data_IF_925726169812
#
_entry.id   IF_925726169812
#
_cell.length_a   1.000
_cell.length_b   1.000
_cell.length_c   1.000
_cell.angle_alpha   90.00
_cell.angle_beta   90.00
_cell.angle_gamma   90.00
#
_symmetry.space_group_name_H-M   'P 1'
#
loop_
_entity.id
_entity.type
_entity.pdbx_description
1 polymer ?
#
# COMPACT_ATOMS: atom_id res chain seq x y z
N UNK A 1 -9.86 8.98 4.02
CA UNK A 1 -9.06 9.81 4.06
C UNK A 1 -8.93 9.89 5.42
N UNK A 2 -7.62 9.89 5.99
CA UNK A 2 -7.11 10.50 7.25
C UNK A 2 -7.84 11.85 6.89
N UNK A 3 -8.40 12.39 7.60
CA UNK A 3 -9.57 13.96 8.11
C UNK A 3 -9.17 14.16 9.38
N UNK A 4 -8.10 15.59 10.33
CA UNK A 4 -8.47 15.98 11.04
C UNK A 4 -8.63 17.24 11.03
N UNK A 5 -9.16 17.73 11.42
CA UNK A 5 -10.33 18.71 11.61
C UNK A 5 -11.00 18.87 10.88
N UNK A 6 -11.56 17.89 9.87
CA UNK A 6 -12.30 18.28 8.72
C UNK A 6 -11.79 18.45 7.44
N UNK A 7 -10.04 18.68 7.55
CA UNK A 7 -9.06 18.36 6.24
C UNK A 7 -8.10 17.13 6.08
N UNK A 8 -7.70 16.89 5.70
CA UNK A 8 -7.24 16.05 4.42
C UNK A 8 -5.48 15.99 5.01
N UNK A 9 -5.23 15.10 5.53
CA UNK A 9 -3.91 15.35 6.24
C UNK A 9 -2.81 14.20 5.67
N UNK A 10 -1.90 13.78 5.97
CA UNK A 10 -1.06 12.58 6.02
C UNK A 10 -0.06 12.89 4.24
N UNK A 11 0.71 12.25 3.62
CA UNK A 11 1.81 13.15 3.10
C UNK A 11 1.14 12.70 1.30
N UNK A 12 -0.43 12.17 1.29
CA UNK A 12 -0.78 12.08 -0.17
C UNK A 12 -2.32 13.40 0.15
N UNK A 13 -2.25 14.00 1.11
CA UNK A 13 -3.39 14.78 1.11
C UNK A 13 -3.34 15.93 0.06
N UNK A 14 -2.28 16.03 -0.80
CA UNK A 14 -2.92 17.33 -2.06
C UNK A 14 -3.35 16.26 -3.30
N UNK A 15 -3.61 14.82 -3.18
CA UNK A 15 -4.08 14.19 -4.27
C UNK A 15 -5.43 12.94 -3.56
N UNK A 16 -5.85 13.77 -2.97
CA UNK A 16 -6.95 13.22 -1.99
C UNK A 16 -8.57 13.88 -2.74
N UNK A 17 -9.60 13.61 -2.86
CA UNK A 17 -10.73 13.96 -3.59
C UNK A 17 -11.84 13.66 -2.62
N UNK A 18 -13.40 15.29 -2.17
CA UNK A 18 -13.98 14.46 -1.10
C UNK A 18 -14.60 13.33 -1.12
N UNK A 19 -15.17 12.58 0.46
CA UNK A 19 -15.57 11.32 0.25
C UNK A 19 -16.81 11.69 -1.03
N UNK A 20 -17.55 12.92 -0.81
CA UNK A 20 -18.76 13.02 -1.56
C UNK A 20 -18.74 12.91 -3.31
N UNK A 21 -17.18 13.45 -3.20
CA UNK A 21 -16.98 12.91 -5.23
C UNK A 21 -16.52 11.80 -5.02
N UNK A 22 -16.22 10.65 -4.57
CA UNK A 22 -15.70 9.26 -5.00
C UNK A 22 -16.75 8.90 -5.70
N UNK A 23 -18.14 8.63 -5.05
CA UNK A 23 -18.83 7.80 -6.60
C UNK A 23 -18.72 8.31 -7.60
N UNK A 24 -18.78 9.58 -7.45
CA UNK A 24 -18.50 10.36 -9.33
C UNK A 24 -17.32 9.67 -9.72
N UNK A 25 -16.60 10.03 -8.93
CA UNK A 25 -15.09 9.37 -9.44
C UNK A 25 -15.08 7.74 -9.92
N UNK A 26 -15.58 6.97 -9.03
CA UNK A 26 -15.94 5.24 -9.58
C UNK A 26 -16.81 5.48 -10.77
N UNK A 27 -17.83 6.34 -10.72
CA UNK A 27 -18.32 5.98 -11.90
C UNK A 27 -17.93 6.71 -13.67
N UNK A 28 -16.49 7.66 -13.44
CA UNK A 28 -16.12 7.92 -14.63
C UNK A 28 -14.54 6.68 -15.01
N UNK A 29 -14.56 6.32 -13.58
CA UNK A 29 -13.61 5.06 -13.91
C UNK A 29 -13.64 3.61 -14.07
N UNK A 30 -15.01 3.32 -13.95
CA UNK A 30 -15.85 2.37 -14.09
C UNK A 30 -15.22 1.36 -15.30
N UNK A 31 -15.15 1.71 -16.21
CA UNK A 31 -15.23 0.81 -17.77
C UNK A 31 -13.31 0.47 -17.33
N UNK A 32 -12.35 1.30 -16.51
CA UNK A 32 -10.99 0.77 -16.70
C UNK A 32 -10.84 0.41 -15.94
N UNK A 33 -11.94 0.21 -14.59
CA UNK A 33 -11.67 -0.02 -13.29
C UNK A 33 -11.95 -1.70 -14.06
N UNK A 34 -12.79 -2.18 -14.03
CA UNK A 34 -13.81 -3.34 -14.74
C UNK A 34 -12.86 -4.29 -15.45
N UNK A 35 -12.04 -3.24 -16.44
CA UNK A 35 -10.76 -3.95 -17.46
C UNK A 35 -9.85 -4.42 -16.73
N UNK A 36 -9.08 -3.56 -15.51
CA UNK A 36 -8.48 -3.91 -14.72
C UNK A 36 -8.49 -5.45 -13.81
N UNK A 37 -9.44 -5.19 -13.22
CA UNK A 37 -10.54 -6.43 -12.34
C UNK A 37 -10.69 -7.48 -12.92
N UNK A 38 -11.02 -7.26 -14.53
CA UNK A 38 -10.81 -8.51 -15.09
C UNK A 38 -9.43 -8.87 -15.78
N UNK A 39 -8.73 -7.97 -15.92
CA UNK A 39 -7.07 -8.66 -15.63
C UNK A 39 -6.36 -9.35 -14.89
N UNK A 40 -6.82 -8.60 -13.96
CA UNK A 40 -6.58 -9.50 -11.97
C UNK A 40 -7.35 -10.91 -12.43
N UNK A 41 -8.49 -11.24 -12.68
CA UNK A 41 -9.32 -12.00 -11.98
C UNK A 41 -8.48 -13.61 -13.08
N UNK A 42 -8.20 -13.02 -14.71
CA UNK A 42 -7.73 -13.65 -15.02
C UNK A 42 -6.64 -14.07 -15.85
N UNK A 43 -5.44 -13.10 -14.78
CA UNK A 43 -4.23 -13.37 -14.75
C UNK A 43 -3.44 -12.63 -15.98
N UNK A 44 -4.09 -12.03 -16.82
CA UNK A 44 -3.91 -11.59 -18.35
C UNK A 44 -3.09 -10.47 -18.26
N UNK A 45 -2.30 -10.21 -17.14
CA UNK A 45 -1.36 -8.78 -17.05
C UNK A 45 -0.93 -8.98 -15.65
N UNK A 46 0.65 -8.65 -15.76
CA UNK A 46 1.39 -9.38 -14.69
C UNK A 46 0.89 -8.33 -13.75
N UNK A 47 0.75 -8.73 -12.22
CA UNK A 47 0.30 -7.59 -11.09
C UNK A 47 1.08 -6.46 -10.66
N UNK A 48 2.35 -6.15 -11.10
CA UNK A 48 2.68 -5.03 -10.85
C UNK A 48 2.31 -4.19 -12.10
N UNK A 49 1.77 -4.91 -13.08
CA UNK A 49 1.30 -3.59 -14.02
C UNK A 49 -0.18 -3.41 -13.92
N UNK A 50 -0.86 -4.37 -13.45
CA UNK A 50 -1.90 -4.06 -12.78
C UNK A 50 -1.91 -2.56 -11.68
N UNK A 51 -1.09 -2.69 -11.00
CA UNK A 51 -1.10 -1.79 -9.93
C UNK A 51 -0.34 -0.64 -10.70
N UNK A 52 0.11 -0.15 -11.22
CA UNK A 52 0.99 0.79 -12.07
C UNK A 52 -0.50 1.19 -12.67
N UNK A 53 -0.72 0.59 -13.26
CA UNK A 53 -2.16 1.22 -14.31
C UNK A 53 -3.01 1.55 -13.54
N UNK A 54 -3.06 1.16 -12.40
CA UNK A 54 -4.25 1.43 -10.89
C UNK A 54 -4.09 2.73 -11.27
N UNK A 55 -2.73 3.22 -10.13
CA UNK A 55 -2.13 3.76 -9.66
C UNK A 55 -2.31 5.30 -10.72
N UNK A 56 -1.18 5.23 -11.57
CA UNK A 56 -1.66 6.25 -12.97
C UNK A 56 -2.97 6.58 -13.46
N UNK A 57 -3.95 6.19 -13.58
CA UNK A 57 -5.38 6.17 -13.94
C UNK A 57 -6.09 7.25 -12.65
N UNK A 58 -6.21 6.55 -11.73
CA UNK A 58 -6.88 7.74 -10.50
C UNK A 58 -5.60 9.48 -10.59
N UNK A 59 -3.84 9.03 -10.68
CA UNK A 59 -3.64 10.30 -10.63
C UNK A 59 -3.92 11.04 -11.59
N UNK A 60 -4.24 10.76 -12.97
CA UNK A 60 -4.70 11.33 -14.49
C UNK A 60 -5.92 11.84 -14.23
N UNK A 61 -6.93 11.12 -13.33
CA UNK A 61 -8.36 11.80 -13.40
C UNK A 61 -8.68 12.58 -12.22
N UNK A 62 -7.38 12.52 -11.09
CA UNK A 62 -7.62 14.00 -9.85
C UNK A 62 -6.59 14.92 -10.53
N UNK A 63 -5.82 15.12 -11.20
CA UNK A 63 -4.98 16.10 -11.84
C UNK A 63 -4.20 16.10 -12.84
N UNK A 64 -4.94 14.96 -13.70
CA UNK A 64 -4.72 15.47 -15.03
C UNK A 64 -3.23 16.18 -15.68
N UNK A 65 -3.30 16.80 -16.65
CA UNK A 65 -1.65 17.19 -16.71
C UNK A 65 -0.68 17.53 -15.68
N UNK A 66 -1.35 18.03 -14.40
CA UNK A 66 -0.68 17.85 -12.78
C UNK A 66 -0.18 16.94 -12.51
N UNK A 67 -0.44 15.39 -12.97
CA UNK A 67 -0.29 14.67 -12.50
C UNK A 67 1.66 14.66 -12.31
N UNK A 68 2.22 14.44 -13.51
CA UNK A 68 3.66 14.54 -13.59
C UNK A 68 4.24 15.64 -13.39
N UNK A 69 5.33 15.61 -12.57
CA UNK A 69 6.15 16.90 -12.46
C UNK A 69 7.24 16.96 -13.52
N UNK A 70 7.12 18.54 -13.98
CA UNK A 70 7.88 18.70 -16.04
C UNK A 70 9.39 18.83 -15.02
N UNK A 71 10.34 17.53 -15.69
CA UNK A 71 11.58 17.57 -15.74
C UNK A 71 12.15 18.10 -16.60
N UNK A 72 11.60 18.93 -17.81
CA UNK A 72 12.09 19.46 -19.07
C UNK A 72 12.94 18.65 -20.14
N UNK A 73 11.96 17.09 -20.00
CA UNK A 73 12.42 16.12 -20.90
C UNK A 73 11.13 15.39 -21.15
N UNK A 74 10.30 15.14 -22.73
CA UNK A 74 9.35 14.45 -22.30
C UNK A 74 9.44 12.74 -21.85
N UNK A 75 8.49 12.66 -20.78
CA UNK A 75 8.55 11.74 -20.47
C UNK A 75 8.68 9.80 -21.10
N UNK A 76 9.06 9.30 -20.95
CA UNK A 76 8.99 7.76 -21.95
C UNK A 76 7.58 7.57 -22.08
N UNK A 77 7.30 6.59 -23.05
CA UNK A 77 6.23 6.15 -23.24
C UNK A 77 5.65 5.12 -22.41
N UNK A 78 4.70 4.95 -22.32
CA UNK A 78 3.95 3.86 -21.29
C UNK A 78 3.70 2.83 -21.43
N UNK A 79 4.10 2.32 -22.45
CA UNK A 79 4.19 0.61 -22.85
C UNK A 79 5.17 0.37 -22.55
N UNK A 80 6.80 1.10 -22.21
CA UNK A 80 7.68 0.82 -21.10
C UNK A 80 7.54 1.14 -20.22
N UNK A 81 6.79 0.39 -18.98
CA UNK A 81 6.46 0.72 -17.92
C UNK A 81 7.68 1.46 -16.85
N UNK A 82 8.85 0.73 -17.46
CA UNK A 82 10.12 0.16 -16.88
C UNK A 82 10.89 1.72 -16.90
N UNK A 83 10.70 2.20 -18.11
CA UNK A 83 11.60 3.44 -18.71
C UNK A 83 10.68 4.62 -18.38
N UNK A 84 9.73 4.45 -18.26
CA UNK A 84 8.72 5.44 -17.48
C UNK A 84 8.69 5.55 -16.43
N UNK A 85 8.94 4.58 -15.27
CA UNK A 85 8.86 4.79 -14.31
C UNK A 85 10.30 5.39 -13.43
N UNK A 86 11.35 5.22 -14.03
CA UNK A 86 12.91 5.75 -14.07
C UNK A 86 12.66 7.01 -13.94
N UNK A 87 11.98 8.13 -14.83
CA UNK A 87 12.26 9.23 -15.10
C UNK A 87 10.96 10.01 -15.01
N UNK A 88 9.78 9.47 -14.41
CA UNK A 88 8.50 10.21 -13.91
C UNK A 88 8.64 10.77 -12.54
N UNK A 89 8.15 11.64 -12.31
CA UNK A 89 8.03 12.31 -10.65
C UNK A 89 7.01 12.53 -10.74
N UNK A 90 6.46 11.86 -9.43
CA UNK A 90 4.71 11.70 -9.05
C UNK A 90 4.59 13.35 -8.29
N UNK A 91 3.33 13.84 -8.63
CA UNK A 91 2.92 14.92 -8.48
C UNK A 91 2.25 14.81 -6.66
N UNK A 92 2.86 15.01 -5.85
CA UNK A 92 1.84 15.59 -4.77
C UNK A 92 1.93 14.10 -4.05
N UNK A 93 2.75 13.18 -3.68
CA UNK A 93 3.22 12.24 -3.11
C UNK A 93 5.04 12.02 -3.35
N UNK A 94 4.91 11.06 -1.96
CA UNK A 94 6.87 10.88 -1.71
C UNK A 94 6.78 9.56 -3.06
N UNK A 95 8.87 9.88 -3.49
CA UNK A 95 9.19 9.22 -4.55
C UNK A 95 9.14 7.46 -3.67
N UNK A 96 8.99 7.54 -2.67
CA UNK A 96 8.91 5.72 -2.20
C UNK A 96 7.76 4.87 -3.00
N UNK A 97 6.52 5.26 -3.40
CA UNK A 97 5.52 4.66 -4.03
C UNK A 97 6.10 4.56 -5.64
N UNK A 98 6.85 5.21 -5.94
CA UNK A 98 7.46 5.72 -7.50
C UNK A 98 8.71 4.18 -7.28
N UNK A 99 9.15 3.90 -6.41
CA UNK A 99 9.99 3.09 -6.23
C UNK A 99 10.02 1.95 -5.84
N UNK A 100 8.40 1.50 -5.49
CA UNK A 100 8.50 -0.05 -4.97
C UNK A 100 7.72 -0.41 -6.17
N UNK A 101 6.61 0.26 -7.03
CA UNK A 101 6.32 -0.09 -8.01
C UNK A 101 7.42 0.17 -8.92
N UNK A 102 8.65 0.50 -9.78
CA UNK A 102 9.54 -0.28 -10.56
C UNK A 102 10.10 -1.09 -9.84
N UNK A 103 10.90 -1.03 -8.54
CA UNK A 103 11.62 -2.51 -7.74
C UNK A 103 10.16 -3.35 -7.61
N UNK A 104 9.42 -3.66 -8.11
CA UNK A 104 8.53 -4.26 -7.72
C UNK A 104 8.68 -5.35 -9.27
N UNK A 105 7.84 -4.26 -10.49
CA UNK A 105 7.98 -4.60 -11.77
C UNK A 105 9.43 -5.04 -12.74
N UNK A 106 10.27 -4.39 -11.75
CA UNK A 106 11.81 -5.00 -12.04
C UNK A 106 11.96 -6.49 -11.60
N UNK A 107 11.07 -7.08 -10.71
CA UNK A 107 11.32 -8.13 -9.66
C UNK A 107 12.39 -8.42 -8.49
N UNK A 108 12.94 -7.48 -8.00
CA UNK A 108 13.46 -7.10 -7.44
C UNK A 108 12.82 -6.86 -6.05
N UNK A 109 11.53 -7.15 -5.33
CA UNK A 109 10.98 -6.97 -4.33
C UNK A 109 9.21 -7.75 -4.47
N UNK A 110 9.24 -8.74 -4.00
CA UNK A 110 8.43 -9.84 -3.39
C UNK A 110 6.99 -8.71 -2.95
N UNK A 111 6.18 -8.91 -3.88
CA UNK A 111 4.80 -8.05 -3.30
C UNK A 111 3.93 -8.68 -4.21
N UNK A 112 2.79 -9.08 -3.39
CA UNK A 112 1.70 -9.90 -4.47
C UNK A 112 0.30 -8.41 -3.80
N UNK A 113 -0.26 -8.99 -5.35
CA UNK A 113 -1.25 -8.01 -5.53
C UNK A 113 -2.74 -9.14 -4.88
N UNK A 114 -3.26 -8.41 -3.76
CA UNK A 114 -4.55 -9.35 -3.33
C UNK A 114 -5.89 -8.47 -3.47
N UNK A 115 -6.90 -8.96 -3.29
CA UNK A 115 -8.56 -8.15 -3.35
C UNK A 115 -9.45 -8.09 -2.13
N UNK A 116 -8.61 -8.14 -1.30
CA UNK A 116 -9.18 -8.40 -0.12
C UNK A 116 -8.21 -7.74 0.93
N UNK A 117 -8.95 -7.40 2.36
CA UNK A 117 -8.46 -6.89 3.83
C UNK A 117 -7.26 -8.21 3.87
N UNK A 118 -6.29 -8.09 4.05
CA UNK A 118 -5.66 -8.80 4.69
C UNK A 118 -5.75 -8.87 6.51
N UNK A 119 -6.18 -10.13 7.22
CA UNK A 119 -5.74 -9.99 8.95
C UNK A 119 -4.53 -10.11 8.97
N UNK A 120 -3.98 -9.31 10.63
CA UNK A 120 -2.83 -8.91 10.73
C UNK A 120 -2.34 -10.15 11.19
N UNK A 121 -2.52 -11.24 11.04
CA UNK A 121 -1.79 -12.15 11.04
C UNK A 121 -1.62 -13.10 9.43
N UNK A 122 -2.38 -12.79 8.67
CA UNK A 122 -1.79 -13.05 7.52
C UNK A 122 -0.67 -11.96 7.13
N UNK A 123 -0.82 -10.86 7.50
CA UNK A 123 0.13 -9.91 6.91
C UNK A 123 1.58 -10.36 7.84
N UNK A 124 1.53 -10.82 9.00
CA UNK A 124 2.11 -11.20 10.11
C UNK A 124 2.90 -12.55 9.20
N UNK A 125 2.25 -13.46 8.42
CA UNK A 125 3.02 -14.56 7.61
C UNK A 125 3.39 -14.20 6.71
N UNK A 126 2.95 -13.47 5.62
CA UNK A 126 3.74 -12.81 4.80
C UNK A 126 5.11 -12.15 5.24
N UNK A 127 5.04 -10.76 5.97
CA UNK A 127 6.43 -10.76 6.57
C UNK A 127 7.30 -11.56 7.34
N UNK A 128 7.13 -12.34 8.01
CA UNK A 128 7.65 -13.72 8.42
C UNK A 128 8.47 -14.53 6.79
N UNK A 129 7.79 -14.58 5.57
CA UNK A 129 8.10 -15.05 4.89
C UNK A 129 9.00 -14.48 3.76
N UNK A 130 8.60 -13.21 4.10
CA UNK A 130 9.55 -12.21 3.08
C UNK A 130 9.19 -11.67 2.15
N UNK A 131 7.71 -11.37 2.06
CA UNK A 131 6.81 -10.52 1.03
C UNK A 131 6.06 -9.68 1.87
N UNK A 132 5.29 -9.20 0.86
CA UNK A 132 3.98 -7.85 1.62
C UNK A 132 3.20 -7.90 0.56
N UNK A 133 1.87 -7.76 1.10
CA UNK A 133 0.58 -7.87 0.32
C UNK A 133 0.87 -6.20 -0.11
N UNK A 134 -0.09 -5.36 -1.66
CA UNK A 134 -0.31 -4.62 -1.92
C UNK A 134 -2.39 -4.75 -2.09
N UNK A 135 -3.42 -4.10 -1.96
CA UNK A 135 -4.54 -4.67 -1.71
C UNK A 135 -5.26 -3.74 -2.85
N UNK A 136 -6.02 -4.00 -3.26
CA UNK A 136 -6.78 -3.55 -4.36
C UNK A 136 -8.86 -4.04 -4.17
N UNK A 137 -9.13 -3.36 -2.98
CA UNK A 137 -10.91 -3.57 -2.93
C UNK A 137 -11.41 -3.09 -4.08
N UNK A 138 -11.85 -3.82 -5.12
CA UNK A 138 -12.18 -3.52 -6.64
C UNK A 138 -13.67 -3.11 -5.81
N UNK A 139 -14.66 -3.99 -5.40
CA UNK A 139 -15.65 -3.14 -5.61
C UNK A 139 -16.00 -2.29 -4.76
N UNK A 140 -15.63 -1.79 -3.43
CA UNK A 140 -15.24 -0.43 -3.16
C UNK A 140 -14.34 0.28 -4.11
N UNK A 141 -13.61 0.02 -4.65
CA UNK A 141 -13.30 1.00 -6.06
C UNK A 141 -14.15 1.62 -6.76
N UNK A 142 -15.28 0.29 -7.34
CA UNK A 142 -16.18 0.49 -8.58
C UNK A 142 -17.39 0.94 -7.98
N UNK A 143 -17.60 0.77 -6.07
CA UNK A 143 -18.60 1.54 -5.95
C UNK A 143 -18.06 3.43 -5.29
N UNK A 144 -16.88 3.68 -5.37
CA UNK A 144 -16.55 4.52 -4.80
C UNK A 144 -16.48 4.73 -3.50
N UNK A 145 -16.46 3.80 -2.67
CA UNK A 145 -16.37 3.80 -0.91
C UNK A 145 -15.30 3.58 -0.68
N UNK A 146 -15.47 3.55 1.25
CA UNK A 146 -13.91 3.77 1.79
C UNK A 146 -13.96 2.48 2.29
N UNK A 147 -12.42 2.52 2.21
CA UNK A 147 -12.08 1.07 3.29
C UNK A 147 -11.79 1.57 4.78
N UNK A 148 -12.67 0.99 5.04
CA UNK A 148 -12.78 1.01 6.95
C UNK A 148 -13.39 2.42 7.43
N UNK A 149 -14.06 3.08 6.52
CA UNK A 149 -14.15 4.22 6.62
C UNK A 149 -13.15 5.35 6.93
N UNK A 150 -12.20 5.10 6.92
CA UNK A 150 -11.31 5.81 6.80
C UNK A 150 -10.29 6.25 5.85
N UNK A 151 -9.84 5.58 4.56
CA UNK A 151 -9.42 5.57 3.71
C UNK A 151 -10.09 5.40 2.04
N UNK A 152 -9.71 6.39 0.99
CA UNK A 152 -10.15 5.51 -0.22
C UNK A 152 -9.29 4.80 -0.78
N UNK A 153 -10.19 3.52 -1.76
CA UNK A 153 -9.24 2.64 -2.19
C UNK A 153 -7.81 3.27 -2.76
N UNK A 154 -8.26 4.61 -3.66
CA UNK A 154 -6.62 4.75 -4.04
C UNK A 154 -5.25 5.03 -2.92
N UNK A 155 -5.94 5.73 -1.63
CA UNK A 155 -4.80 6.03 -0.80
C UNK A 155 -4.18 4.67 -0.34
N UNK A 156 -5.39 3.99 0.05
CA UNK A 156 -5.13 2.55 0.59
C UNK A 156 -4.20 1.83 0.21
N UNK A 157 -4.24 1.75 -1.47
CA UNK A 157 -2.92 1.35 -2.14
C UNK A 157 -1.89 2.26 -2.19
N UNK A 158 -1.79 3.06 -1.88
CA UNK A 158 -0.71 4.34 -1.33
C UNK A 158 0.06 3.95 -0.57
N UNK A 159 -0.84 3.68 0.75
CA UNK A 159 -0.14 3.03 2.00
C UNK A 159 0.79 1.92 2.00
N UNK A 160 -0.09 0.95 1.55
CA UNK A 160 0.42 -0.47 1.09
C UNK A 160 1.99 -0.23 0.54
N UNK A 161 1.91 0.36 -0.58
CA UNK A 161 2.98 0.54 -1.42
C UNK A 161 4.35 1.92 -0.23
N UNK A 162 3.52 2.35 0.15
CA UNK A 162 4.95 3.39 0.94
C UNK A 162 5.28 1.88 2.42
N UNK A 163 4.29 1.04 2.89
CA UNK A 163 5.22 0.05 4.21
C UNK A 163 5.79 -0.84 2.69
N UNK A 164 5.40 -1.03 1.98
CA UNK A 164 6.12 -1.59 1.05
C UNK A 164 7.65 -1.25 0.91
N UNK A 165 7.94 -0.12 0.90
CA UNK A 165 8.88 0.88 0.45
C UNK A 165 9.89 1.01 2.08
N UNK A 166 8.96 0.54 3.14
CA UNK A 166 9.66 0.50 4.59
C UNK A 166 10.69 -1.03 4.27
N UNK A 167 9.71 -1.77 4.27
CA UNK A 167 10.05 -3.63 4.32
C UNK A 167 11.30 -3.48 3.68
N UNK A 168 11.60 -3.35 2.33
CA UNK A 168 12.23 -3.74 1.85
C UNK A 168 13.50 -2.53 1.45
N UNK A 169 13.30 -1.73 2.02
CA UNK A 169 14.44 -0.50 1.91
C UNK A 169 15.78 -1.30 2.33
N UNK A 170 16.40 -1.03 1.89
CA UNK A 170 18.29 -1.44 2.59
C UNK A 170 18.25 -0.32 4.11
N UNK A 171 18.11 0.40 4.18
CA UNK A 171 18.46 1.10 5.76
C UNK A 171 17.42 0.38 6.23
N UNK A 172 16.58 -0.36 6.57
CA UNK A 172 15.62 -0.85 7.17
C UNK A 172 15.84 -2.37 7.28
N UNK A 173 16.66 -2.86 6.86
CA UNK A 173 17.11 -3.81 6.97
C UNK A 173 16.17 -5.33 6.79
N UNK A 174 15.70 -5.47 5.49
CA UNK A 174 14.66 -6.39 5.27
C UNK A 174 14.98 -7.90 6.00
N UNK A 175 16.40 -8.81 5.74
CA UNK A 175 16.41 -9.46 6.41
C UNK A 175 16.13 -9.46 7.52
N UNK A 176 16.62 -8.41 8.48
CA UNK A 176 16.30 -8.08 10.00
C UNK A 176 14.86 -8.22 10.23
N UNK A 177 13.75 -7.79 9.65
CA UNK A 177 12.77 -7.30 9.39
C UNK A 177 11.95 -8.85 9.77
N UNK A 178 12.61 -9.65 8.51
CA UNK A 178 11.80 -10.92 8.19
C UNK A 178 12.66 -11.93 9.24
N UNK A 179 13.22 -11.47 9.57
CA UNK A 179 13.95 -12.48 11.03
C UNK A 179 12.91 -12.08 12.57
N UNK A 180 12.64 -10.67 12.64
CA UNK A 180 11.70 -10.43 13.68
C UNK A 180 10.19 -11.04 13.81
N UNK A 181 9.95 -11.05 12.45
CA UNK A 181 8.25 -11.42 11.95
C UNK A 181 8.23 -12.68 12.36
N UNK A 182 9.30 -13.79 11.62
CA UNK A 182 9.84 -14.98 12.22
C UNK A 182 9.38 -15.62 13.57
N UNK A 183 10.26 -14.71 14.42
CA UNK A 183 10.09 -14.62 15.91
C UNK A 183 9.09 -14.13 16.67
N UNK A 184 8.54 -13.20 15.76
CA UNK A 184 6.85 -12.82 16.51
C UNK A 184 5.73 -14.13 15.74
N UNK A 185 5.95 -14.55 14.85
CA UNK A 185 4.93 -15.87 14.27
C UNK A 185 5.29 -16.95 15.38
N UNK A 186 6.27 -17.46 15.29
CA UNK A 186 6.37 -18.56 16.31
C UNK A 186 5.78 -18.29 17.86
N UNK A 187 5.91 -17.16 18.20
CA UNK A 187 5.16 -16.81 19.81
C UNK A 187 3.55 -15.99 19.82
N UNK A 188 3.55 -16.32 18.44
CA UNK A 188 1.82 -15.78 18.36
C UNK A 188 0.65 -16.59 19.40
N UNK A 189 0.95 -17.78 19.33
CA UNK A 189 0.15 -18.33 19.95
C UNK A 189 0.06 -17.95 21.12
N UNK A 190 1.02 -17.80 22.15
CA UNK A 190 1.19 -16.43 23.40
C UNK A 190 0.32 -15.82 23.41
N UNK A 191 0.40 -14.51 22.33
CA UNK A 191 0.28 -13.26 22.21
C UNK A 191 -0.90 -12.88 21.93
N UNK A 192 -1.67 -14.28 21.21
CA UNK A 192 -3.05 -14.63 20.82
C UNK A 192 -4.52 -14.94 22.12
N UNK A 193 -3.64 -15.37 23.05
CA UNK A 193 -4.26 -15.62 24.30
C UNK A 193 -4.44 -14.29 25.25
N UNK A 194 -3.25 -13.42 25.01
CA UNK A 194 -3.29 -11.78 25.62
C UNK A 194 -4.56 -11.18 25.00
N UNK A 195 -4.32 -11.16 23.49
CA UNK A 195 -5.24 -10.16 22.70
C UNK A 195 -7.02 -10.66 23.19
N UNK A 196 -7.57 -11.58 23.30
CA UNK A 196 -8.57 -11.95 24.05
C UNK A 196 -8.55 -11.09 25.49
N UNK A 197 -7.38 -11.07 25.96
CA UNK A 197 -8.08 -10.42 27.54
C UNK A 197 -7.69 -9.05 27.92
N UNK A 198 -6.67 -8.56 26.85
CA UNK A 198 -6.67 -7.21 26.69
C UNK A 198 -6.25 -6.43 24.91
N UNK A 199 -7.46 -5.58 25.72
CA UNK A 199 -7.46 -5.01 24.09
C UNK A 199 -6.76 -3.77 23.93
N UNK A 200 -6.05 -2.92 25.13
CA UNK A 200 -4.85 -2.18 24.96
C UNK A 200 -3.59 -2.90 23.79
N UNK A 201 -3.41 -4.38 24.58
CA UNK A 201 -2.69 -4.90 24.20
C UNK A 201 -2.86 -5.23 22.90
N UNK A 202 -4.01 -5.54 22.58
CA UNK A 202 -4.51 -6.18 21.22
C UNK A 202 -4.52 -5.55 19.90
N UNK A 203 -4.86 -3.76 20.23
CA UNK A 203 -4.66 -2.94 19.42
C UNK A 203 -3.24 -2.41 19.01
N UNK A 204 -2.41 -2.36 19.90
CA UNK A 204 -0.88 -2.24 19.95
C UNK A 204 0.09 -3.44 19.33
N UNK A 205 -0.42 -4.67 19.30
CA UNK A 205 0.30 -5.70 18.56
C UNK A 205 -0.88 -6.30 17.54
N UNK A 206 -1.63 -5.77 16.96
CA UNK A 206 -2.20 -5.88 16.12
C UNK A 206 -1.64 -4.61 14.79
N UNK A 207 -1.43 -3.51 15.37
CA UNK A 207 -0.42 -2.52 14.49
C UNK A 207 1.10 -2.94 14.49
N UNK A 208 1.83 -3.33 15.24
CA UNK A 208 2.83 -3.77 15.22
C UNK A 208 2.93 -5.12 13.75
N UNK A 209 2.10 -5.89 13.89
CA UNK A 209 2.19 -7.05 12.83
C UNK A 209 1.35 -6.65 11.58
N UNK A 210 1.02 -5.09 11.47
CA UNK A 210 0.33 -5.01 10.55
C UNK A 210 0.46 -3.82 9.77
N UNK A 211 1.27 -2.90 9.91
CA UNK A 211 1.74 -1.81 9.57
C UNK A 211 2.82 -1.44 10.16
N UNK A 212 3.66 -2.19 10.89
CA UNK A 212 4.97 -1.67 11.61
C UNK A 212 6.58 -2.02 10.87
N UNK A 213 6.46 -1.77 9.67
CA UNK A 213 7.51 -1.48 8.81
C UNK A 213 9.08 -0.60 9.14
N UNK A 214 9.70 -1.18 10.07
CA UNK A 214 10.82 -0.25 10.81
C UNK A 214 12.07 -1.29 10.49
N UNK A 215 13.24 -0.14 11.15
CA UNK A 215 14.29 -0.85 11.26
C UNK A 215 13.95 -2.03 12.62
N UNK A 216 14.73 -3.09 12.44
CA UNK A 216 14.22 -4.46 13.50
C UNK A 216 15.03 -3.76 15.15
N UNK A 217 15.37 -3.18 15.54
CA UNK A 217 15.95 -2.55 16.82
C UNK A 217 14.61 -2.15 17.23
N UNK A 218 13.98 -0.96 16.16
CA UNK A 218 12.41 -0.23 16.91
C UNK A 218 11.35 -1.29 16.52
N UNK A 219 11.22 -2.35 15.92
CA UNK A 219 10.58 -3.23 16.03
C UNK A 219 10.70 -3.82 17.80
N UNK A 220 11.98 -4.38 17.84
CA UNK A 220 12.17 -5.37 18.86
C UNK A 220 11.65 -4.33 20.19
N UNK A 221 12.16 -3.16 20.13
CA UNK A 221 11.88 -2.06 21.25
C UNK A 221 10.45 -2.00 21.52
N UNK A 222 9.30 -1.73 20.21
CA UNK A 222 8.53 -1.32 20.58
C UNK A 222 7.59 -2.73 21.07
N UNK A 223 7.58 -3.97 20.73
CA UNK A 223 7.37 -5.53 21.12
C UNK A 223 7.60 -5.21 22.64
N UNK A 224 8.74 -4.91 23.39
CA UNK A 224 8.67 -4.86 24.37
C UNK A 224 8.09 -4.01 25.25
N UNK A 225 8.13 -2.98 25.19
CA UNK A 225 7.14 -1.82 25.19
C UNK A 225 5.37 -2.19 25.61
N UNK A 226 5.05 -3.00 24.25
CA UNK A 226 3.81 -3.66 24.58
C UNK A 226 3.29 -4.78 25.23
N UNK A 227 4.35 -5.66 25.89
CA UNK A 227 4.53 -6.63 26.37
C UNK A 227 4.60 -6.45 27.32
N UNK A 228 5.15 -4.98 28.34
CA UNK A 228 5.15 -4.59 29.83
C UNK A 228 3.83 -4.32 30.44
#
# INVERSE_FOLDING_TARGET
>A
MPVRDGKPYGSFRKMLVPRGELPKEAIRLKEKLETLRTNFANDTLAHSEILIRFVLMYMEERKGRLSFLKTGRPLPDRSDLNSFLMEVRFYGMPDTVRQTLLNWNLGNWDLRLIDRLPSSFEMLTSQAEGYRFVTIDWDKALQGEMIEDIRDVWEHVLHDLAHAFMFFREEYEHEGQVLFFKEVLSDYPIYEERTKRDEVFRSKFEYCISDMNSHPAHLRLYLRAILR
#
